data_IF_719620228618
#
_entry.id   IF_719620228618
#
_cell.length_a   1.000
_cell.length_b   1.000
_cell.length_c   1.000
_cell.angle_alpha   90.00
_cell.angle_beta   90.00
_cell.angle_gamma   90.00
#
_symmetry.space_group_name_H-M   'P 1'
#
loop_
_entity.id
_entity.type
_entity.pdbx_description
1 polymer ?
#
# COMPACT_ATOMS: atom_id res chain seq x y z
N UNK A 1 -11.93 -19.85 -2.43
CA UNK A 1 -11.39 -18.42 -2.11
C UNK A 1 -11.56 -17.33 -3.17
N UNK A 2 -12.26 -16.37 -2.76
CA UNK A 2 -12.56 -15.32 -3.41
C UNK A 2 -11.09 -14.65 -3.75
N UNK A 3 -11.14 -13.81 -4.74
CA UNK A 3 -9.73 -13.00 -5.55
C UNK A 3 -10.40 -11.51 -4.55
N UNK A 4 -8.97 -11.25 -4.00
CA UNK A 4 -8.76 -10.08 -3.71
C UNK A 4 -9.52 -8.63 -4.29
N UNK A 5 -9.35 -8.86 -5.53
CA UNK A 5 -9.98 -8.39 -6.75
C UNK A 5 -11.50 -8.01 -6.20
N UNK A 6 -12.18 -9.35 -6.13
CA UNK A 6 -13.69 -9.44 -5.94
C UNK A 6 -13.89 -8.91 -4.74
N UNK A 7 -12.73 -8.39 -3.44
CA UNK A 7 -13.53 -8.04 -2.39
C UNK A 7 -13.50 -6.63 -2.31
N UNK A 8 -12.49 -6.29 -3.34
CA UNK A 8 -12.72 -4.70 -3.38
C UNK A 8 -13.80 -3.87 -4.17
N UNK A 9 -14.28 -5.10 -5.02
CA UNK A 9 -15.46 -4.89 -5.76
C UNK A 9 -16.67 -4.40 -5.29
N UNK A 10 -16.82 -5.77 -3.94
CA UNK A 10 -17.55 -5.85 -2.94
C UNK A 10 -17.44 -4.34 -2.35
N UNK A 11 -16.33 -4.30 -1.63
CA UNK A 11 -16.56 -3.09 -0.51
C UNK A 11 -16.89 -1.67 -1.01
N UNK A 12 -16.85 -1.18 -2.11
CA UNK A 12 -17.03 -0.48 -3.40
C UNK A 12 -18.38 -0.23 -3.58
N UNK A 13 -18.91 -1.11 -3.48
CA UNK A 13 -20.62 -1.17 -3.91
C UNK A 13 -21.04 -0.43 -2.02
N UNK A 14 -20.72 -0.80 -1.34
CA UNK A 14 -21.01 -0.48 -0.25
C UNK A 14 -20.67 1.12 0.31
N UNK A 15 -19.42 1.51 0.37
CA UNK A 15 -18.88 2.62 0.73
C UNK A 15 -17.61 3.11 -0.41
N UNK A 16 -17.59 4.46 -0.06
CA UNK A 16 -16.53 5.51 -1.17
C UNK A 16 -15.55 5.05 -0.38
N UNK A 17 -14.42 4.07 -1.05
CA UNK A 17 -13.34 3.86 -0.78
C UNK A 17 -11.95 4.53 -1.08
N UNK A 18 -11.75 5.38 -0.12
CA UNK A 18 -10.44 5.75 -0.18
C UNK A 18 -9.10 4.92 -0.76
N UNK A 19 -8.55 5.31 -1.67
CA UNK A 19 -7.30 4.42 -1.71
C UNK A 19 -5.89 5.75 -1.75
N UNK A 20 -4.68 6.18 -0.93
CA UNK A 20 -4.35 6.75 -0.56
C UNK A 20 -2.98 6.45 -1.56
N UNK A 21 -2.83 7.11 -2.75
CA UNK A 21 -1.76 7.13 -3.70
C UNK A 21 -0.21 7.51 -3.59
N UNK A 22 -0.56 8.31 -2.22
CA UNK A 22 0.59 9.57 -1.87
C UNK A 22 1.26 8.78 -0.85
N UNK A 23 1.15 7.72 0.05
CA UNK A 23 1.80 7.27 0.80
C UNK A 23 3.38 7.21 0.05
N UNK A 24 3.59 7.07 -0.15
CA UNK A 24 5.34 6.54 -1.26
C UNK A 24 6.09 8.64 -0.73
N UNK A 25 5.40 9.32 -1.05
CA UNK A 25 5.95 10.62 -0.98
C UNK A 25 6.20 11.05 0.18
N UNK A 26 4.98 10.40 1.52
CA UNK A 26 5.48 10.38 2.54
C UNK A 26 6.33 9.75 3.38
N UNK A 27 6.58 8.60 2.86
CA UNK A 27 7.91 7.81 2.89
C UNK A 27 8.78 8.85 2.61
N UNK A 28 9.68 9.16 1.83
CA UNK A 28 10.67 9.67 1.49
C UNK A 28 11.27 10.89 2.55
N UNK A 29 10.19 11.57 3.41
CA UNK A 29 9.78 12.96 4.42
C UNK A 29 11.09 12.05 5.36
N UNK A 30 10.77 10.81 5.79
CA UNK A 30 11.46 10.05 6.58
C UNK A 30 13.06 9.56 6.59
N UNK A 31 13.69 10.48 6.05
CA UNK A 31 15.18 9.84 5.53
C UNK A 31 15.55 8.73 5.56
N UNK A 32 14.67 7.49 4.97
CA UNK A 32 14.93 6.23 5.15
C UNK A 32 16.41 5.94 4.79
N UNK A 33 17.56 5.14 5.17
CA UNK A 33 18.45 4.81 4.56
C UNK A 33 18.20 3.51 3.11
N UNK A 34 19.02 3.20 2.64
CA UNK A 34 18.44 2.34 1.38
C UNK A 34 18.34 1.19 1.52
N UNK A 35 19.18 0.55 3.68
CA UNK A 35 18.51 -0.58 4.30
C UNK A 35 16.86 -0.49 4.09
N UNK A 36 16.62 0.14 4.57
CA UNK A 36 15.18 0.41 4.96
C UNK A 36 13.79 0.00 3.60
N UNK A 37 14.53 0.31 2.84
CA UNK A 37 13.71 0.34 1.82
C UNK A 37 13.70 -1.04 1.34
N UNK A 38 14.98 -1.92 1.22
CA UNK A 38 15.24 -3.28 0.59
C UNK A 38 15.01 -4.43 1.49
N UNK A 39 14.36 -3.87 3.22
CA UNK A 39 14.28 -4.72 4.18
C UNK A 39 14.89 -6.18 3.71
N UNK A 40 15.38 -6.76 5.05
CA UNK A 40 16.05 -8.01 5.50
C UNK A 40 16.12 -9.30 4.35
N UNK A 41 15.15 -9.06 3.51
CA UNK A 41 14.89 -10.29 2.40
C UNK A 41 15.99 -9.68 1.23
N UNK A 42 16.17 -8.74 1.31
CA UNK A 42 17.32 -8.35 -0.38
C UNK A 42 18.66 -7.87 0.61
N UNK A 43 19.02 -7.88 1.94
CA UNK A 43 20.84 -7.72 2.47
C UNK A 43 21.57 -8.53 1.81
#
# INVERSE_FOLDING_TARGET
MSSKVEQLHQQLKERILVLDGGMGTMIQGYRLSEQDFRGERFC
#
